data_IF_473971639109
#
_entry.id   IF_473971639109
#
_cell.length_a   1.000
_cell.length_b   1.000
_cell.length_c   1.000
_cell.angle_alpha   90.00
_cell.angle_beta   90.00
_cell.angle_gamma   90.00
#
_symmetry.space_group_name_H-M   'P 1'
#
loop_
_entity.id
_entity.type
_entity.pdbx_description
1 polymer ?
#
# COMPACT_ATOMS: atom_id res chain seq x y z
N UNK A 1 32.28 -5.19 7.20
CA UNK A 1 31.89 -6.31 8.59
C UNK A 1 31.49 -5.12 9.91
N UNK A 2 32.52 -4.53 10.02
CA UNK A 2 32.81 -3.22 11.12
C UNK A 2 31.16 -1.96 11.20
N UNK A 3 30.40 -1.84 9.75
CA UNK A 3 29.68 -1.02 9.95
C UNK A 3 28.69 -1.83 10.46
N UNK A 4 28.04 -3.06 10.28
CA UNK A 4 27.19 -3.99 10.76
C UNK A 4 26.85 -4.43 12.29
N UNK A 5 28.54 -4.45 13.04
CA UNK A 5 28.95 -4.88 14.45
C UNK A 5 28.94 -3.34 14.94
N UNK A 6 28.87 -2.33 14.92
CA UNK A 6 28.71 -1.01 15.37
C UNK A 6 27.38 -0.09 15.75
N UNK A 7 26.43 -0.32 14.30
CA UNK A 7 24.99 -0.89 14.51
C UNK A 7 24.22 -1.54 14.93
N UNK A 8 24.88 -3.26 15.54
CA UNK A 8 24.29 -3.98 16.75
C UNK A 8 24.78 -3.24 17.56
N UNK A 9 25.70 -3.12 18.35
CA UNK A 9 25.74 -2.33 19.44
C UNK A 9 25.28 -1.23 19.66
N UNK A 10 25.20 -0.40 19.29
CA UNK A 10 24.11 0.66 19.14
C UNK A 10 22.85 0.43 19.19
N UNK A 11 22.40 -0.17 18.80
CA UNK A 11 20.87 -1.06 18.76
C UNK A 11 20.99 -2.22 20.17
N UNK A 12 21.84 -2.03 20.31
CA UNK A 12 22.10 -3.16 21.79
C UNK A 12 21.69 -2.33 23.27
N UNK A 13 23.08 -0.99 22.86
CA UNK A 13 23.10 0.16 23.77
C UNK A 13 21.56 0.49 24.32
N UNK A 14 20.85 1.29 22.81
CA UNK A 14 19.96 1.58 23.45
C UNK A 14 18.62 0.19 23.89
N UNK A 15 18.39 -0.92 23.05
CA UNK A 15 17.87 -1.81 23.93
C UNK A 15 17.98 -1.86 25.53
N UNK A 16 19.18 -1.92 26.25
CA UNK A 16 19.32 -2.24 27.30
C UNK A 16 19.01 -1.00 28.27
N UNK A 17 18.91 0.63 27.51
CA UNK A 17 18.49 1.62 28.74
C UNK A 17 16.86 2.04 28.47
N UNK A 18 16.46 1.40 27.03
CA UNK A 18 14.76 0.84 27.06
C UNK A 18 14.36 0.10 28.50
N UNK A 19 15.24 -1.10 28.41
CA UNK A 19 14.82 -2.22 29.33
C UNK A 19 14.94 -1.54 30.59
N UNK A 20 15.91 -0.72 31.05
CA UNK A 20 16.24 -0.17 32.39
C UNK A 20 15.48 1.15 32.91
N UNK A 21 15.23 1.56 31.96
CA UNK A 21 13.72 2.84 31.92
C UNK A 21 12.33 2.13 32.25
N UNK A 22 11.72 0.93 31.51
CA UNK A 22 11.17 0.23 31.59
C UNK A 22 10.91 -0.05 33.34
N UNK A 23 12.11 -0.46 33.77
CA UNK A 23 12.17 -1.53 34.86
C UNK A 23 12.12 -0.25 36.14
N UNK A 24 12.89 0.74 35.88
CA UNK A 24 12.25 2.13 36.88
C UNK A 24 11.42 2.79 36.96
N UNK A 25 10.14 2.56 35.50
CA UNK A 25 8.82 3.12 35.78
C UNK A 25 7.51 1.71 36.42
N UNK A 26 8.49 1.01 36.17
CA UNK A 26 7.38 -0.21 37.29
C UNK A 26 8.02 -0.46 38.50
N UNK A 27 8.65 0.07 38.70
CA UNK A 27 9.29 0.27 40.15
C UNK A 27 8.74 1.60 40.97
N UNK A 28 8.55 2.68 40.09
CA UNK A 28 7.13 4.00 40.74
C UNK A 28 5.99 3.77 40.23
N UNK A 29 5.57 3.20 39.54
CA UNK A 29 4.07 2.33 39.70
C UNK A 29 3.87 1.22 40.80
N UNK A 30 4.23 0.94 41.19
CA UNK A 30 4.57 0.04 42.38
C UNK A 30 4.63 0.81 43.57
N UNK A 31 5.84 1.20 43.41
CA UNK A 31 5.85 2.36 44.64
C UNK A 31 4.08 3.09 45.49
N UNK A 32 3.78 3.64 43.99
CA UNK A 32 3.10 4.87 44.15
C UNK A 32 1.56 4.14 44.11
N UNK A 33 1.48 2.77 44.00
CA UNK A 33 0.26 1.98 44.49
C UNK A 33 0.36 0.85 45.67
N UNK A 34 1.72 1.13 46.01
CA UNK A 34 1.62 0.48 47.52
C UNK A 34 1.46 1.95 48.63
N UNK A 35 2.07 2.89 47.95
CA UNK A 35 1.84 3.90 49.06
C UNK A 35 0.42 4.71 49.23
N UNK A 36 -0.38 4.34 48.08
CA UNK A 36 -1.88 4.60 47.85
C UNK A 36 -2.59 3.80 48.62
N UNK A 37 -2.65 2.12 48.82
CA UNK A 37 -2.83 1.13 49.13
C UNK A 37 -2.63 1.65 51.05
N UNK A 38 -1.66 2.02 51.36
CA UNK A 38 -1.33 1.80 52.92
C UNK A 38 -2.12 3.02 53.34
N UNK A 39 -1.77 4.38 52.94
CA UNK A 39 -3.00 5.15 53.11
C UNK A 39 -4.06 5.18 53.20
N UNK A 40 -5.06 4.01 52.42
CA UNK A 40 -6.01 3.57 52.47
C UNK A 40 -6.53 3.02 53.52
N UNK A 41 -5.49 1.93 53.90
CA UNK A 41 -5.51 0.61 54.89
C UNK A 41 -5.46 1.31 56.27
N UNK A 42 -4.24 2.71 56.62
CA UNK A 42 -4.53 3.69 57.74
C UNK A 42 -5.58 4.57 57.85
N UNK A 43 -6.47 5.04 57.07
CA UNK A 43 -7.36 5.47 57.05
C UNK A 43 -8.84 4.43 57.62
N UNK A 44 -8.83 3.24 56.84
CA UNK A 44 -9.67 2.44 56.97
C UNK A 44 -9.55 1.71 58.63
N UNK A 45 -8.38 1.83 59.16
CA UNK A 45 -8.17 1.38 60.39
C UNK A 45 -8.20 2.76 61.31
N UNK A 46 -8.18 3.66 60.77
CA UNK A 46 -8.51 5.03 62.11
C UNK A 46 -10.11 4.82 62.06
N UNK A 47 -10.89 4.63 60.51
CA UNK A 47 -12.45 4.90 60.90
C UNK A 47 -12.89 3.42 61.94
N UNK A 48 -12.14 2.38 61.52
CA UNK A 48 -12.82 1.32 62.69
C UNK A 48 -12.65 1.89 64.23
N UNK A 49 -11.51 2.12 64.20
CA UNK A 49 -11.01 2.94 65.93
C UNK A 49 -12.10 3.69 66.38
N UNK A 50 -12.72 5.11 65.27
CA UNK A 50 -13.51 6.01 65.99
C UNK A 50 -14.90 4.83 65.87
N UNK A 51 -14.72 4.19 65.06
CA UNK A 51 -16.56 3.50 64.86
C UNK A 51 -16.91 2.53 66.04
N UNK A 52 -15.92 2.07 66.75
CA UNK A 52 -15.14 1.31 68.05
C UNK A 52 -15.74 2.29 69.41
N UNK A 53 -15.11 3.55 69.29
CA UNK A 53 -15.46 4.74 70.14
C UNK A 53 -16.47 5.40 70.41
N UNK A 54 -17.02 6.13 69.34
CA UNK A 54 -17.98 7.25 69.35
C UNK A 54 -19.28 6.43 68.22
N UNK A 55 -20.33 5.79 68.95
CA UNK A 55 -21.60 5.51 68.25
C UNK A 55 -22.74 7.07 67.78
N UNK A 56 -21.74 8.14 67.26
CA UNK A 56 -22.72 9.49 67.11
C UNK A 56 -22.62 9.50 65.24
N UNK A 57 -23.76 9.42 65.10
CA UNK A 57 -24.19 9.81 63.74
C UNK A 57 -23.58 10.61 63.22
N UNK A 58 -23.35 12.35 63.38
CA UNK A 58 -22.23 13.30 63.13
C UNK A 58 -21.00 12.84 62.41
N UNK A 59 -20.22 12.03 63.35
CA UNK A 59 -18.70 11.60 63.13
C UNK A 59 -18.37 11.05 61.89
N UNK A 60 -19.74 9.71 61.65
CA UNK A 60 -19.91 8.79 60.73
C UNK A 60 -19.92 9.76 59.07
N UNK A 61 -21.18 10.32 58.99
CA UNK A 61 -21.22 11.35 58.22
C UNK A 61 -20.33 12.12 57.95
N UNK A 62 -19.54 12.65 58.60
CA UNK A 62 -18.07 13.36 58.15
C UNK A 62 -16.86 12.35 57.71
N UNK A 63 -16.68 11.16 58.32
CA UNK A 63 -16.20 10.37 57.77
C UNK A 63 -16.62 9.73 56.52
N UNK A 64 -17.67 9.42 56.24
CA UNK A 64 -18.12 9.05 54.52
C UNK A 64 -18.31 9.90 53.98
N UNK A 65 -18.29 11.84 54.06
CA UNK A 65 -17.42 12.43 53.20
C UNK A 65 -16.32 12.28 52.79
N UNK A 66 -15.62 12.41 54.09
CA UNK A 66 -13.80 12.17 53.56
C UNK A 66 -13.45 10.79 52.82
N UNK A 67 -14.01 10.23 52.91
CA UNK A 67 -13.96 8.38 51.83
C UNK A 67 -15.00 8.90 50.39
N UNK A 68 -15.73 9.75 50.52
CA UNK A 68 -15.95 10.08 48.86
C UNK A 68 -15.08 11.39 48.42
N UNK A 69 -14.87 11.88 49.43
CA UNK A 69 -13.74 12.91 48.52
C UNK A 69 -12.64 12.31 48.30
N UNK A 70 -12.02 11.70 48.87
CA UNK A 70 -10.50 10.50 48.70
C UNK A 70 -11.23 10.06 47.34
N UNK A 71 -12.13 8.91 47.31
CA UNK A 71 -12.68 8.05 45.60
C UNK A 71 -12.95 9.08 44.61
N UNK A 72 -13.42 10.13 44.93
CA UNK A 72 -13.52 11.40 43.86
C UNK A 72 -11.90 11.99 43.59
N UNK A 73 -10.91 11.98 44.77
CA UNK A 73 -9.65 12.38 43.92
C UNK A 73 -8.66 11.66 43.56
N UNK A 74 -8.74 9.73 43.47
CA UNK A 74 -8.78 9.08 43.06
C UNK A 74 -8.82 9.67 41.78
N UNK A 75 -8.11 9.59 40.55
CA UNK A 75 -7.97 9.87 39.21
C UNK A 75 -8.71 8.40 38.74
N UNK A 76 -10.31 8.68 38.17
CA UNK A 76 -10.80 7.04 37.87
C UNK A 76 -10.03 6.75 36.38
N UNK A 77 -9.58 7.99 35.52
CA UNK A 77 -8.97 7.55 34.32
C UNK A 77 -7.62 7.89 34.70
N UNK A 78 -7.04 7.07 34.50
CA UNK A 78 -5.29 6.76 33.54
C UNK A 78 -5.49 7.14 32.16
N UNK A 79 -6.18 8.48 31.79
CA UNK A 79 -5.88 9.29 30.35
C UNK A 79 -4.22 8.94 30.32
N UNK A 80 -4.28 7.89 29.77
CA UNK A 80 -2.77 7.84 28.95
C UNK A 80 -3.78 8.49 27.19
N UNK A 81 -3.40 9.64 27.26
CA UNK A 81 -3.84 10.14 26.34
C UNK A 81 -2.57 9.40 25.34
N UNK A 82 -2.91 8.48 24.47
CA UNK A 82 -2.15 7.91 23.62
C UNK A 82 -1.80 8.80 22.44
N UNK A 83 -1.07 9.75 22.45
CA UNK A 83 -0.14 10.49 21.40
C UNK A 83 0.65 9.92 21.22
N UNK A 84 0.21 8.67 19.78
CA UNK A 84 1.53 8.38 18.75
C UNK A 84 2.41 10.06 18.41
N UNK A 85 2.72 10.59 19.09
CA UNK A 85 4.49 11.30 18.56
C UNK A 85 4.74 10.57 17.95
N UNK A 86 4.54 10.59 16.47
CA UNK A 86 5.84 10.16 15.84
C UNK A 86 6.75 10.79 16.14
N UNK A 87 7.81 10.13 16.83
CA UNK A 87 9.01 10.89 17.09
C UNK A 87 10.02 11.86 16.11
N UNK A 88 10.67 12.56 15.59
CA UNK A 88 11.48 13.15 14.64
C UNK A 88 12.07 12.42 14.19
N UNK A 89 12.56 11.31 14.63
CA UNK A 89 13.92 10.21 14.04
C UNK A 89 12.90 9.39 13.04
N UNK A 90 11.47 8.97 13.49
CA UNK A 90 10.79 8.16 12.81
C UNK A 90 10.00 8.31 11.21
N UNK A 91 10.42 9.94 11.25
CA UNK A 91 9.40 10.36 10.08
C UNK A 91 10.75 10.07 9.07
N UNK A 92 12.03 9.89 9.14
CA UNK A 92 13.29 9.73 8.12
C UNK A 92 12.47 8.09 7.99
N UNK A 93 12.14 7.12 8.35
CA UNK A 93 11.84 5.69 8.69
C UNK A 93 10.73 5.55 7.53
N UNK A 94 10.03 6.43 7.37
CA UNK A 94 8.41 6.52 6.89
C UNK A 94 9.13 7.17 5.61
N UNK A 95 9.71 8.37 5.62
CA UNK A 95 9.88 8.61 4.19
C UNK A 95 10.98 7.69 3.34
N UNK A 96 11.54 6.86 3.90
CA UNK A 96 12.32 5.62 3.46
C UNK A 96 11.88 4.27 3.15
N UNK A 97 10.67 4.18 3.56
CA UNK A 97 9.61 3.19 3.60
C UNK A 97 9.07 3.31 2.45
N UNK A 98 8.47 4.74 2.58
CA UNK A 98 7.81 4.86 1.04
C UNK A 98 8.69 4.87 -0.15
N UNK A 99 9.86 5.78 -0.23
CA UNK A 99 10.57 5.73 -1.03
C UNK A 99 11.13 4.32 -2.16
N UNK A 100 11.22 3.31 -0.83
CA UNK A 100 11.69 1.85 -0.85
C UNK A 100 10.29 1.35 -1.99
N UNK A 101 8.94 1.43 -1.11
CA UNK A 101 7.93 1.27 -1.95
C UNK A 101 7.66 1.79 -3.32
N UNK A 102 8.11 3.01 -3.66
CA UNK A 102 7.92 3.32 -5.11
C UNK A 102 8.51 3.00 -5.83
N UNK A 103 10.23 2.71 -5.23
CA UNK A 103 10.98 2.38 -5.93
C UNK A 103 10.97 0.93 -6.81
N UNK A 104 10.66 0.32 -5.56
CA UNK A 104 9.82 -0.93 -5.77
C UNK A 104 8.56 -1.55 -6.76
N UNK A 105 8.08 -0.36 -6.53
CA UNK A 105 6.69 -0.43 -7.70
C UNK A 105 7.16 -0.23 -9.13
N UNK A 106 8.16 0.93 -9.14
CA UNK A 106 8.51 0.97 -10.34
C UNK A 106 9.59 -0.20 -11.25
N UNK A 107 10.25 -0.46 -10.12
CA UNK A 107 10.75 -1.58 -10.89
C UNK A 107 10.27 -3.15 -10.94
N UNK A 108 8.99 -3.11 -10.49
CA UNK A 108 8.29 -4.37 -10.73
C UNK A 108 7.38 -4.12 -12.10
N UNK A 109 7.14 -2.40 -12.16
CA UNK A 109 6.31 -1.84 -13.63
C UNK A 109 7.25 -2.09 -14.90
N UNK A 110 8.70 -1.98 -14.80
CA UNK A 110 9.62 -1.87 -15.90
C UNK A 110 10.06 -3.43 -16.22
N UNK A 111 9.99 -4.53 -14.79
CA UNK A 111 10.34 -5.91 -15.39
C UNK A 111 8.98 -6.27 -16.12
N UNK A 112 7.66 -5.98 -15.78
CA UNK A 112 6.57 -6.58 -16.45
C UNK A 112 6.43 -6.07 -17.71
N UNK A 113 6.95 -4.46 -17.89
CA UNK A 113 6.76 -3.56 -19.31
C UNK A 113 8.22 -4.84 -20.40
N UNK A 114 9.25 -4.44 -19.61
CA UNK A 114 10.10 -5.50 -20.65
C UNK A 114 9.70 -7.09 -20.53
N UNK A 115 9.03 -8.03 -19.79
CA UNK A 115 8.52 -8.98 -20.18
C UNK A 115 7.88 -9.08 -21.10
N UNK A 116 6.77 -8.25 -21.49
CA UNK A 116 5.79 -8.47 -22.66
C UNK A 116 6.24 -8.06 -23.61
N UNK A 117 7.13 -7.14 -23.37
CA UNK A 117 7.83 -6.30 -24.35
C UNK A 117 8.73 -7.57 -24.88
N UNK A 118 9.90 -8.15 -24.68
CA UNK A 118 10.69 -9.57 -24.64
C UNK A 118 9.61 -10.56 -25.07
N UNK A 119 8.11 -11.24 -25.15
CA UNK A 119 7.30 -12.00 -25.21
C UNK A 119 7.19 -11.85 -26.72
N UNK A 120 6.92 -10.50 -26.93
CA UNK A 120 6.58 -9.73 -28.25
C UNK A 120 7.19 -9.55 -29.34
N UNK A 121 8.44 -9.50 -28.94
CA UNK A 121 9.74 -9.44 -29.48
C UNK A 121 10.07 -11.25 -30.17
N UNK A 122 9.83 -11.60 -29.60
CA UNK A 122 10.65 -13.26 -29.50
C UNK A 122 9.54 -14.18 -30.39
N UNK A 123 7.68 -13.36 -29.92
CA UNK A 123 6.96 -14.34 -31.47
C UNK A 123 7.29 -13.98 -32.87
N UNK A 124 7.60 -12.20 -33.28
CA UNK A 124 7.72 -11.68 -34.15
C UNK A 124 9.27 -12.42 -34.99
N UNK A 125 10.49 -12.42 -33.45
CA UNK A 125 11.26 -12.73 -34.08
C UNK A 125 11.70 -14.36 -35.14
N UNK A 126 10.78 -14.94 -34.24
CA UNK A 126 10.43 -16.36 -35.17
C UNK A 126 9.87 -16.18 -36.49
N UNK A 127 8.76 -15.75 -36.75
CA UNK A 127 8.08 -15.16 -37.97
C UNK A 127 9.11 -14.28 -39.30
N UNK A 128 10.00 -13.75 -38.48
CA UNK A 128 10.68 -12.35 -39.10
C UNK A 128 11.89 -13.68 -39.71
N UNK A 129 12.35 -14.49 -39.02
CA UNK A 129 13.31 -15.80 -39.21
C UNK A 129 12.76 -16.77 -40.37
N UNK A 130 11.30 -16.73 -40.19
CA UNK A 130 10.72 -17.73 -41.48
C UNK A 130 10.95 -17.03 -42.83
N UNK A 131 10.22 -15.78 -42.48
CA UNK A 131 10.30 -15.11 -43.68
C UNK A 131 11.71 -14.79 -44.71
N UNK A 132 12.11 -14.51 -43.61
CA UNK A 132 13.74 -14.57 -44.29
C UNK A 132 14.23 -16.00 -45.20
N UNK A 133 13.85 -16.90 -44.68
CA UNK A 133 13.90 -18.16 -45.23
C UNK A 133 12.84 -18.49 -46.88
N UNK A 134 11.85 -18.13 -46.51
CA UNK A 134 10.94 -18.14 -47.68
C UNK A 134 10.96 -17.26 -48.73
N UNK A 135 11.57 -15.90 -48.43
CA UNK A 135 12.14 -14.98 -49.28
C UNK A 135 13.18 -14.25 -48.51
N UNK A 136 14.42 -14.66 -48.98
CA UNK A 136 15.53 -13.83 -48.85
C UNK A 136 15.91 -12.72 -49.62
N UNK A 137 15.21 -12.38 -50.90
CA UNK A 137 15.30 -11.25 -51.26
C UNK A 137 14.46 -10.23 -51.17
N UNK A 138 13.36 -10.57 -50.12
CA UNK A 138 12.26 -9.06 -49.74
C UNK A 138 12.47 -8.92 -48.37
N UNK A 139 13.27 -9.47 -47.79
CA UNK A 139 13.62 -9.42 -46.02
C UNK A 139 15.01 -8.41 -46.38
N UNK A 140 15.86 -9.12 -47.08
CA UNK A 140 16.95 -8.15 -47.35
C UNK A 140 17.27 -6.55 -47.92
N UNK A 141 15.65 -6.22 -48.82
CA UNK A 141 14.97 -5.28 -49.20
C UNK A 141 14.46 -4.68 -47.94
N UNK A 142 13.42 -4.89 -47.16
CA UNK A 142 13.39 -4.39 -45.74
C UNK A 142 14.22 -4.04 -44.96
N UNK A 143 14.90 -5.15 -44.73
CA UNK A 143 16.86 -4.66 -44.08
C UNK A 143 17.59 -3.48 -44.50
N UNK A 144 17.14 -3.51 -46.22
CA UNK A 144 18.23 -2.28 -46.30
C UNK A 144 17.13 -0.76 -45.82
N UNK A 145 15.83 -0.57 -46.18
CA UNK A 145 14.89 0.96 -46.28
C UNK A 145 15.24 0.92 -44.39
N UNK A 146 15.10 -0.26 -43.68
CA UNK A 146 15.70 -0.04 -42.32
C UNK A 146 17.03 0.89 -41.55
N UNK A 147 17.71 -0.10 -42.46
CA UNK A 147 19.21 0.75 -42.03
C UNK A 147 19.12 1.91 -42.58
N UNK A 148 18.85 2.09 -43.59
CA UNK A 148 19.00 3.65 -44.77
C UNK A 148 18.23 4.38 -43.70
N UNK A 149 17.33 4.62 -43.32
CA UNK A 149 16.76 5.75 -42.02
C UNK A 149 15.71 4.62 -41.07
N UNK A 150 16.01 4.85 -39.94
CA UNK A 150 14.86 3.94 -39.05
C UNK A 150 13.92 4.09 -39.07
N UNK A 151 14.21 5.79 -38.70
CA UNK A 151 12.73 7.04 -38.40
C UNK A 151 11.68 6.91 -39.46
N UNK A 152 12.10 7.28 -40.94
CA UNK A 152 11.54 7.25 -41.88
C UNK A 152 11.04 5.93 -42.30
N UNK A 153 11.38 4.79 -41.74
CA UNK A 153 11.25 3.59 -42.13
C UNK A 153 9.82 2.90 -41.74
N UNK A 154 9.93 3.46 -40.30
CA UNK A 154 8.96 3.47 -39.35
C UNK A 154 7.73 4.18 -39.27
N UNK A 155 7.96 5.45 -39.59
CA UNK A 155 6.63 6.46 -40.15
C UNK A 155 6.32 5.88 -41.45
N UNK A 156 6.95 5.48 -42.95
CA UNK A 156 6.46 5.01 -43.89
C UNK A 156 5.61 3.83 -43.84
N UNK A 157 6.01 3.15 -42.88
CA UNK A 157 5.51 1.59 -43.26
C UNK A 157 3.90 2.17 -41.98
N UNK A 158 3.73 2.47 -41.04
CA UNK A 158 2.71 2.90 -39.74
C UNK A 158 2.04 3.47 -40.82
N UNK A 159 1.98 4.46 -41.93
CA UNK A 159 0.83 5.00 -42.89
C UNK A 159 0.80 4.30 -44.05
N UNK A 160 1.00 3.26 -44.70
CA UNK A 160 1.12 2.32 -45.41
C UNK A 160 0.33 1.27 -44.47
N UNK A 161 0.22 1.07 -43.10
CA UNK A 161 -0.56 0.00 -42.59
C UNK A 161 -1.99 0.67 -42.41
N UNK A 162 -1.95 1.73 -42.40
CA UNK A 162 -3.06 2.93 -41.73
C UNK A 162 -3.77 2.81 -43.20
N UNK A 163 -3.46 3.08 -43.80
CA UNK A 163 -4.23 3.51 -45.14
C UNK A 163 -4.26 1.82 -45.83
N UNK A 164 -3.70 0.51 -45.99
CA UNK A 164 -4.44 -0.45 -45.93
C UNK A 164 -5.40 -1.21 -44.87
N UNK A 165 -5.29 -0.38 -43.59
CA UNK A 165 -6.79 -0.75 -42.94
C UNK A 165 -7.83 -0.34 -43.34
N UNK A 166 -7.65 1.13 -43.73
CA UNK A 166 -9.03 2.15 -44.02
C UNK A 166 -9.99 1.44 -45.58
N UNK A 167 -8.88 0.97 -46.19
CA UNK A 167 -9.35 0.51 -47.82
C UNK A 167 -10.00 -0.80 -47.06
N UNK A 168 -9.30 -1.95 -46.26
CA UNK A 168 -10.13 -3.45 -46.08
C UNK A 168 -11.21 -3.33 -45.20
N UNK A 169 -11.29 -1.76 -44.09
CA UNK A 169 -12.65 -1.56 -43.83
C UNK A 169 -13.82 -1.21 -44.51
N UNK A 170 -13.06 -0.85 -45.69
CA UNK A 170 -14.08 0.52 -46.91
C UNK A 170 -14.65 -1.07 -47.58
N UNK A 171 -13.80 -2.11 -47.91
CA UNK A 171 -14.53 -3.13 -48.97
C UNK A 171 -15.23 -4.22 -47.98
N UNK A 172 -14.96 -4.21 -46.60
CA UNK A 172 -15.59 -4.99 -46.13
C UNK A 172 -17.42 -4.37 -45.98
N UNK A 173 -17.36 -3.05 -45.48
CA UNK A 173 -18.36 -2.19 -45.52
C UNK A 173 -18.95 -2.09 -46.96
N UNK A 174 -18.52 -2.06 -48.21
CA UNK A 174 -19.01 -2.49 -49.80
C UNK A 174 -19.57 -3.84 -49.45
N UNK A 175 -19.11 -4.93 -49.44
CA UNK A 175 -19.29 -6.28 -48.90
C UNK A 175 -20.73 -6.37 -48.11
N UNK A 176 -21.00 -5.67 -47.08
CA UNK A 176 -22.09 -6.18 -45.74
C UNK A 176 -23.20 -4.69 -46.63
N UNK A 177 -23.15 -4.04 -47.39
CA UNK A 177 -23.89 -2.96 -47.95
C UNK A 177 -24.45 -3.69 -49.20
N UNK A 178 -23.53 -4.54 -49.79
CA UNK A 178 -23.78 -4.95 -51.26
C UNK A 178 -24.90 -6.56 -50.48
N UNK A 179 -24.37 -7.08 -49.53
CA UNK A 179 -25.29 -8.38 -49.08
C UNK A 179 -26.86 -7.93 -48.45
N UNK A 180 -27.10 -6.87 -47.59
CA UNK A 180 -28.11 -6.28 -47.10
C UNK A 180 -28.97 -6.01 -48.84
N UNK A 181 -28.35 -4.85 -49.42
CA UNK A 181 -29.10 -4.81 -50.77
C UNK A 181 -29.50 -5.75 -51.54
N UNK A 182 -28.90 -6.70 -52.24
CA UNK A 182 -29.13 -8.36 -52.14
C UNK A 182 -30.45 -8.87 -51.46
N UNK A 183 -30.40 -9.05 -50.35
CA UNK A 183 -31.72 -9.23 -49.19
C UNK A 183 -32.69 -8.27 -49.15
N UNK A 184 -32.42 -7.07 -49.41
CA UNK A 184 -33.64 -6.11 -49.67
C UNK A 184 -34.62 -6.52 -51.16
N UNK A 185 -34.01 -6.51 -51.96
CA UNK A 185 -33.68 -7.26 -53.65
C UNK A 185 -34.88 -8.47 -53.35
N UNK A 186 -34.55 -9.02 -52.88
CA UNK A 186 -34.99 -10.65 -52.81
C UNK A 186 -36.33 -10.66 -51.89
N UNK A 187 -36.60 -10.22 -50.98
CA UNK A 187 -37.76 -9.69 -50.45
C UNK A 187 -38.79 -8.79 -51.16
N UNK A 188 -38.62 -7.41 -52.00
CA UNK A 188 -39.02 -7.23 -52.66
C UNK A 188 -39.78 -8.29 -53.97
N UNK A 189 -38.49 -8.96 -54.61
CA UNK A 189 -39.57 -9.96 -55.33
C UNK A 189 -40.16 -10.62 -54.72
N UNK A 190 -40.21 -11.36 -53.64
CA UNK A 190 -41.54 -12.26 -52.71
C UNK A 190 -42.38 -11.36 -52.58
N UNK A 191 -42.60 -10.00 -52.11
CA UNK A 191 -43.85 -9.52 -51.93
C UNK A 191 -44.55 -8.98 -53.07
N UNK A 192 -43.92 -8.86 -54.58
CA UNK A 192 -44.60 -9.00 -55.66
C UNK A 192 -45.11 -9.67 -56.72
N UNK A 193 -44.77 -11.08 -55.99
CA UNK A 193 -46.05 -11.95 -56.12
C UNK A 193 -44.96 -12.86 -57.45
N UNK A 194 -44.03 -12.63 -57.78
CA UNK A 194 -43.52 -13.49 -59.23
C UNK A 194 -42.80 -14.30 -58.09
#
# INVERSE_FOLDING_TARGET
MKNIEEQLESIEEVLSLVIRKNASIENLIQTATETQNKALADTLIEIQRQLEHNSSSQHLETCLSQIQQAIVSVPMESQVRHSHHFDLQSKGFIISAAMLLITTALSIAVAISNYHESSRLKDSDLKFRIARQLSPALTARADSIYYKDPSLAELETQKREAHELTIKEAEDLLKHTQMEAKKAKELLKKLKGE
#
